data_IF_544737219982
#
_entry.id   IF_544737219982
#
_cell.length_a   1.000
_cell.length_b   1.000
_cell.length_c   1.000
_cell.angle_alpha   90.00
_cell.angle_beta   90.00
_cell.angle_gamma   90.00
#
_symmetry.space_group_name_H-M   'P 1'
#
loop_
_entity.id
_entity.type
_entity.pdbx_description
1 polymer ?
#
# COMPACT_ATOMS: atom_id res chain seq x y z
N UNK A 1 0.48 -11.20 -11.36
CA UNK A 1 0.70 -10.72 -10.46
C UNK A 1 1.53 -9.75 -10.48
N UNK A 2 2.88 -9.90 -10.93
CA UNK A 2 3.44 -8.47 -11.27
C UNK A 2 3.19 -8.01 -12.78
N UNK A 3 2.34 -7.39 -13.31
CA UNK A 3 1.54 -6.44 -14.02
C UNK A 3 2.33 -5.28 -14.09
N UNK A 4 1.85 -4.70 -15.72
CA UNK A 4 2.69 -3.15 -15.75
C UNK A 4 1.73 -2.52 -14.79
N UNK A 5 0.46 -2.81 -14.39
CA UNK A 5 -0.27 -1.95 -13.28
C UNK A 5 0.35 -2.06 -12.35
N UNK A 6 0.88 -2.94 -11.02
CA UNK A 6 1.27 -3.21 -10.62
C UNK A 6 2.82 -2.20 -10.58
N UNK A 7 3.79 -2.29 -11.38
CA UNK A 7 4.78 -1.73 -11.37
C UNK A 7 4.33 0.15 -11.43
N UNK A 8 3.26 0.12 -12.22
CA UNK A 8 3.26 1.65 -12.00
C UNK A 8 2.78 2.37 -10.65
N UNK A 9 1.96 1.55 -9.67
CA UNK A 9 1.42 1.99 -9.04
C UNK A 9 2.71 1.91 -7.76
N UNK A 10 3.50 0.56 -7.73
CA UNK A 10 4.94 0.65 -6.99
C UNK A 10 5.74 1.78 -6.86
N UNK A 11 6.39 1.99 -8.03
CA UNK A 11 7.15 3.09 -8.28
C UNK A 11 6.42 4.83 -8.66
N UNK A 12 5.24 4.91 -8.40
CA UNK A 12 4.38 6.08 -7.34
C UNK A 12 4.22 6.13 -6.27
N UNK A 13 3.98 5.14 -5.98
CA UNK A 13 4.13 4.72 -4.21
C UNK A 13 5.71 5.21 -3.60
N UNK A 14 6.59 4.47 -4.22
CA UNK A 14 8.32 5.43 -3.97
C UNK A 14 8.50 6.29 -4.31
N UNK A 15 8.03 7.34 -5.45
CA UNK A 15 7.75 8.96 -5.87
C UNK A 15 7.23 9.17 -4.41
N UNK A 16 6.13 9.09 -4.26
CA UNK A 16 5.52 9.35 -3.24
C UNK A 16 6.59 9.62 -2.02
N UNK A 17 6.83 8.68 -1.31
CA UNK A 17 7.90 8.15 -0.21
C UNK A 17 9.29 9.22 -0.74
N UNK A 18 9.71 9.34 -1.40
CA UNK A 18 10.71 10.01 -1.85
C UNK A 18 10.60 11.39 -1.56
N UNK A 19 9.47 11.74 -2.18
CA UNK A 19 9.35 13.52 -2.11
C UNK A 19 8.74 13.88 -0.38
N UNK A 20 7.88 12.87 0.12
CA UNK A 20 7.15 12.97 1.56
C UNK A 20 8.98 13.39 2.74
N UNK A 21 9.79 12.36 2.52
CA UNK A 21 10.70 11.93 3.00
C UNK A 21 12.07 13.20 2.89
N UNK A 22 12.13 13.97 1.24
CA UNK A 22 12.87 15.15 1.30
C UNK A 22 12.44 15.90 1.80
N UNK A 23 11.12 16.26 2.10
CA UNK A 23 10.09 17.69 2.88
C UNK A 23 10.37 17.63 4.39
N UNK A 24 10.52 15.82 4.60
CA UNK A 24 10.66 16.15 6.02
C UNK A 24 12.20 16.04 6.72
N UNK A 25 13.34 15.41 5.71
CA UNK A 25 14.47 15.81 5.66
C UNK A 25 14.86 17.75 5.64
N UNK A 26 14.11 18.38 4.47
CA UNK A 26 13.85 19.98 4.83
C UNK A 26 13.78 20.67 6.07
N UNK A 27 13.00 19.86 7.09
CA UNK A 27 13.15 20.36 8.26
C UNK A 27 11.59 21.32 8.27
N UNK A 28 10.48 20.37 7.59
CA UNK A 28 9.38 21.42 8.39
C UNK A 28 8.86 21.89 8.94
N UNK A 29 9.24 23.17 9.60
CA UNK A 29 8.75 23.86 10.40
C UNK A 29 10.25 24.82 10.80
N UNK A 30 11.44 25.18 10.83
CA UNK A 30 12.51 25.62 11.46
C UNK A 30 13.24 26.58 10.20
N UNK A 31 12.41 26.73 9.02
CA UNK A 31 13.35 27.38 8.45
C UNK A 31 14.02 26.85 7.13
N UNK A 32 13.49 26.50 5.98
CA UNK A 32 14.52 26.23 5.11
C UNK A 32 15.27 26.71 4.09
N UNK A 33 17.05 26.49 4.24
CA UNK A 33 17.96 27.23 3.80
C UNK A 33 18.34 26.16 2.42
N UNK A 34 18.20 26.63 1.35
CA UNK A 34 18.38 25.07 0.18
C UNK A 34 20.15 25.55 0.38
N UNK A 35 20.88 26.41 0.29
CA UNK A 35 21.99 26.46 0.29
C UNK A 35 23.12 26.27 1.68
N UNK A 36 22.54 26.14 2.60
CA UNK A 36 23.03 25.09 3.60
C UNK A 36 22.69 23.73 4.11
N UNK A 37 22.04 23.27 2.76
CA UNK A 37 21.06 22.59 3.36
C UNK A 37 22.37 20.93 2.61
N UNK A 38 22.25 19.93 3.84
CA UNK A 38 23.10 18.48 3.62
C UNK A 38 22.19 17.43 2.49
N UNK A 39 22.29 18.25 1.04
CA UNK A 39 22.04 17.36 -0.21
C UNK A 39 22.68 15.93 0.02
N UNK A 40 23.57 15.15 0.30
CA UNK A 40 24.04 14.20 0.82
C UNK A 40 23.58 13.22 1.47
N UNK A 41 23.16 13.68 2.95
CA UNK A 41 22.56 12.89 3.70
C UNK A 41 20.91 12.85 3.55
N UNK A 42 20.32 13.98 2.87
CA UNK A 42 19.15 14.19 1.78
C UNK A 42 18.73 13.05 0.99
N UNK A 43 19.82 13.28 0.09
CA UNK A 43 19.56 12.14 -1.04
C UNK A 43 19.73 10.34 -0.32
N UNK A 44 20.65 10.39 0.22
CA UNK A 44 20.70 8.64 0.93
C UNK A 44 19.09 8.82 1.97
N UNK A 45 18.67 9.57 2.56
CA UNK A 45 17.40 9.29 2.84
C UNK A 45 16.12 9.30 1.98
N UNK A 46 16.07 9.89 1.01
CA UNK A 46 14.81 9.79 -0.10
C UNK A 46 15.49 8.60 -0.59
N UNK A 47 16.79 8.35 -1.49
CA UNK A 47 16.64 6.80 -1.86
C UNK A 47 16.23 5.68 -0.89
N UNK A 48 16.81 5.74 0.36
CA UNK A 48 16.47 4.70 1.50
C UNK A 48 15.09 4.60 1.86
N UNK A 49 14.27 5.37 1.65
CA UNK A 49 12.68 5.43 1.92
C UNK A 49 11.81 5.19 0.28
N UNK A 50 12.44 5.60 -1.16
CA UNK A 50 12.29 4.78 -1.90
C UNK A 50 12.29 3.57 -2.39
N UNK A 51 13.42 2.98 -2.01
CA UNK A 51 13.49 1.49 -1.96
C UNK A 51 13.13 0.64 -1.21
N UNK A 52 12.78 1.30 0.34
CA UNK A 52 11.94 0.77 1.33
C UNK A 52 10.25 0.45 0.80
N UNK A 53 10.23 1.26 0.42
CA UNK A 53 8.64 1.78 -0.47
C UNK A 53 8.12 0.71 -1.13
N UNK A 54 9.10 0.40 -2.50
CA UNK A 54 9.23 -0.89 -3.43
C UNK A 54 9.20 -2.08 -2.83
N UNK A 55 10.45 -2.11 -1.93
CA UNK A 55 10.52 -3.36 -1.41
C UNK A 55 9.52 -3.74 -0.49
N UNK A 56 8.70 -2.99 0.24
CA UNK A 56 7.41 -3.27 0.80
C UNK A 56 5.73 -3.40 -0.33
N UNK A 57 5.98 -2.95 -1.35
CA UNK A 57 5.28 -2.98 -2.66
C UNK A 57 5.45 -4.25 -3.01
N UNK A 58 6.23 -5.03 -3.09
CA UNK A 58 7.01 -6.24 -3.58
C UNK A 58 6.50 -7.45 -2.54
N UNK A 59 6.78 -7.01 -1.21
CA UNK A 59 6.49 -8.12 0.20
C UNK A 59 4.82 -8.14 0.40
N UNK A 60 3.84 -6.95 0.12
CA UNK A 60 2.88 -6.51 -0.11
C UNK A 60 1.79 -7.34 -1.32
N UNK A 61 2.60 -7.80 -2.15
CA UNK A 61 2.09 -8.18 -3.46
C UNK A 61 1.31 -9.77 -2.70
N UNK A 62 -0.21 -9.75 -3.04
CA UNK A 62 -0.98 -10.60 -2.38
C UNK A 62 -0.44 -11.98 -2.75
N UNK A 63 -0.24 -12.88 -1.76
CA UNK A 63 0.08 -14.37 -1.97
C UNK A 63 -1.50 -15.04 -1.50
N UNK A 64 -2.18 -15.26 -2.31
CA UNK A 64 -3.52 -15.63 -2.92
C UNK A 64 -4.61 -15.13 -3.59
N UNK A 65 -5.96 -15.73 -3.92
CA UNK A 65 -6.84 -15.20 -4.29
C UNK A 65 -7.56 -13.75 -3.90
N UNK A 66 -7.61 -13.00 -5.20
CA UNK A 66 -7.56 -11.59 -5.42
C UNK A 66 -9.17 -11.09 -4.73
N UNK A 67 -9.34 -10.92 -3.40
CA UNK A 67 -10.42 -10.21 -2.85
C UNK A 67 -10.24 -10.37 -1.54
N UNK A 68 -9.32 -11.35 -0.47
CA UNK A 68 -9.29 -11.49 0.90
C UNK A 68 -8.05 -10.77 1.37
N UNK A 69 -8.13 -10.17 2.11
CA UNK A 69 -7.10 -9.98 3.64
C UNK A 69 -6.47 -11.24 3.84
N UNK A 70 -5.37 -11.21 3.96
CA UNK A 70 -4.47 -12.72 4.09
C UNK A 70 -4.28 -13.10 4.93
N UNK A 71 -4.95 -12.00 6.55
CA UNK A 71 -4.78 -12.58 7.73
C UNK A 71 -6.42 -12.85 8.20
N UNK A 72 -7.81 -12.85 6.99
CA UNK A 72 -8.97 -13.11 7.50
C UNK A 72 -9.65 -14.50 6.90
N UNK A 73 -9.73 -15.11 7.53
CA UNK A 73 -10.52 -16.15 6.54
C UNK A 73 -11.72 -15.64 6.03
N UNK A 74 -11.93 -16.06 4.73
CA UNK A 74 -13.28 -16.30 3.56
C UNK A 74 -14.43 -16.74 4.56
N UNK A 75 -15.35 -15.56 5.01
CA UNK A 75 -16.69 -15.57 5.51
C UNK A 75 -17.76 -16.13 4.08
N UNK A 76 -16.86 -16.00 3.29
CA UNK A 76 -17.90 -16.98 2.22
C UNK A 76 -18.34 -18.36 2.33
N UNK A 77 -17.94 -19.19 3.81
CA UNK A 77 -18.76 -20.24 4.16
C UNK A 77 -20.26 -19.73 4.25
N UNK A 78 -21.35 -20.75 3.11
CA UNK A 78 -22.68 -20.18 2.91
C UNK A 78 -23.71 -20.47 4.70
N UNK A 79 -24.05 -19.37 5.32
CA UNK A 79 -24.77 -19.85 6.48
C UNK A 79 -26.16 -20.51 5.83
N UNK A 80 -25.68 -21.50 6.28
CA UNK A 80 -27.34 -22.84 6.88
C UNK A 80 -28.55 -21.57 6.76
N UNK A 81 -28.52 -20.75 7.57
CA UNK A 81 -29.72 -20.26 7.91
C UNK A 81 -30.02 -19.22 6.66
N UNK A 82 -29.69 -19.16 6.00
CA UNK A 82 -29.88 -18.28 4.45
C UNK A 82 -30.64 -18.88 3.90
N UNK A 83 -30.29 -20.01 3.89
CA UNK A 83 -30.84 -21.19 2.78
C UNK A 83 -32.54 -21.67 2.92
N UNK A 84 -33.08 -21.57 4.59
CA UNK A 84 -34.02 -22.06 5.25
C UNK A 84 -35.28 -21.07 4.54
N UNK A 85 -34.78 -19.70 4.37
CA UNK A 85 -35.65 -18.32 4.49
C UNK A 85 -36.28 -18.63 3.40
N UNK A 86 -35.78 -18.74 1.89
CA UNK A 86 -35.91 -18.62 0.49
C UNK A 86 -36.94 -19.50 0.55
N UNK A 87 -37.15 -20.69 0.68
CA UNK A 87 -38.16 -21.86 0.51
C UNK A 87 -39.36 -22.23 0.92
N UNK A 88 -39.48 -20.92 2.18
CA UNK A 88 -40.73 -20.36 2.75
C UNK A 88 -41.76 -19.54 2.23
N UNK A 89 -41.36 -18.67 1.39
CA UNK A 89 -41.63 -17.36 0.59
C UNK A 89 -42.10 -17.79 -0.81
N UNK A 90 -41.79 -18.69 -1.16
CA UNK A 90 -42.39 -19.18 -2.73
C UNK A 90 -43.67 -19.99 -2.24
N UNK A 91 -44.27 -20.13 -1.24
CA UNK A 91 -45.53 -21.47 -1.04
C UNK A 91 -46.57 -20.76 0.02
N UNK A 92 -46.85 -19.32 -0.57
CA UNK A 92 -47.73 -18.52 0.03
C UNK A 92 -48.52 -17.52 -1.36
#
# INVERSE_FOLDING_TARGET
>A
MFTVTFWKSAVERALKTAAQTLLLAAGAGAGFNLFSFDWKSAAGAVLGGAVLSLLTSIGSAPFGPAGSPSLIPDSTTPNPASAIGSDQASRV
#
